data_IF_472753125260
#
_entry.id   IF_472753125260
#
_cell.length_a   1.000
_cell.length_b   1.000
_cell.length_c   1.000
_cell.angle_alpha   90.00
_cell.angle_beta   90.00
_cell.angle_gamma   90.00
#
_symmetry.space_group_name_H-M   'P 1'
#
loop_
_entity.id
_entity.type
_entity.pdbx_description
1 polymer ?
#
# COMPACT_ATOMS: atom_id res chain seq x y z
N UNK A 1 13.15 5.97 21.48
CA UNK A 1 13.95 5.83 19.77
C UNK A 1 14.10 4.09 19.61
N UNK A 2 14.90 3.53 20.76
CA UNK A 2 15.15 2.20 20.75
C UNK A 2 13.61 0.91 20.50
N UNK A 3 13.21 1.83 21.46
CA UNK A 3 11.48 0.76 21.60
C UNK A 3 10.43 1.19 19.95
N UNK A 4 10.60 2.55 19.38
CA UNK A 4 10.23 2.68 18.49
C UNK A 4 10.34 1.44 17.10
N UNK A 5 12.14 1.86 16.70
CA UNK A 5 12.32 0.65 15.89
C UNK A 5 12.74 -0.85 16.29
N UNK A 6 12.43 -1.07 17.40
CA UNK A 6 12.10 -2.78 17.94
C UNK A 6 10.69 -2.93 17.56
N UNK A 7 9.69 -1.89 17.80
CA UNK A 7 8.31 -2.14 17.12
C UNK A 7 7.84 -2.48 15.21
N UNK A 8 8.68 -1.58 14.97
CA UNK A 8 9.09 -1.12 13.70
C UNK A 8 9.48 -2.55 13.18
N UNK A 9 10.46 -3.56 13.57
CA UNK A 9 11.33 -4.49 13.12
C UNK A 9 10.54 -5.66 13.51
N UNK A 10 9.90 -5.65 14.48
CA UNK A 10 8.56 -6.70 14.70
C UNK A 10 7.92 -6.68 13.85
N UNK A 11 6.99 -5.47 13.52
CA UNK A 11 6.07 -5.11 12.38
C UNK A 11 6.01 -5.53 10.71
N UNK A 12 7.29 -5.28 10.89
CA UNK A 12 7.77 -6.12 9.29
C UNK A 12 7.92 -7.55 9.11
N UNK A 13 8.40 -7.44 10.62
CA UNK A 13 8.72 -9.45 10.72
C UNK A 13 7.26 -10.01 10.68
N UNK A 14 6.65 -9.80 11.15
CA UNK A 14 5.14 -10.11 11.79
C UNK A 14 4.42 -10.50 10.21
N UNK A 15 4.66 -8.81 9.22
CA UNK A 15 4.08 -8.90 8.09
C UNK A 15 4.50 -9.44 7.06
N UNK A 16 5.87 -9.56 6.79
CA UNK A 16 6.30 -10.50 6.01
C UNK A 16 6.04 -12.05 6.49
N UNK A 17 5.98 -12.38 7.63
CA UNK A 17 5.51 -13.79 8.24
C UNK A 17 4.05 -14.24 7.46
N UNK A 18 3.02 -13.37 8.10
CA UNK A 18 1.76 -13.39 7.09
C UNK A 18 1.63 -13.29 5.48
N UNK A 19 2.26 -12.48 5.12
CA UNK A 19 2.07 -12.51 3.43
C UNK A 19 3.02 -13.47 3.39
N UNK A 20 3.87 -14.44 3.67
CA UNK A 20 4.82 -15.54 3.22
C UNK A 20 3.82 -16.93 3.73
N UNK A 21 2.71 -16.75 4.42
CA UNK A 21 1.62 -18.08 5.03
C UNK A 21 0.80 -18.27 3.66
N UNK A 22 0.58 -16.91 3.28
CA UNK A 22 -0.56 -16.83 2.13
C UNK A 22 -1.93 -16.80 2.40
N UNK A 23 -1.87 -16.16 3.61
CA UNK A 23 -2.97 -15.69 4.41
C UNK A 23 -3.48 -14.67 3.90
N UNK A 24 -4.45 -14.15 3.51
CA UNK A 24 -5.49 -13.07 2.43
C UNK A 24 -5.67 -12.16 3.89
N UNK A 25 -4.75 -11.42 3.59
CA UNK A 25 -4.76 -10.57 5.04
C UNK A 25 -4.07 -8.96 3.95
N UNK A 26 -5.34 -8.06 4.17
CA UNK A 26 -4.60 -6.65 3.70
C UNK A 26 -3.73 -6.32 4.33
N UNK A 27 -2.66 -5.68 2.92
CA UNK A 27 -1.18 -5.06 2.92
C UNK A 27 -1.22 -3.92 3.28
N UNK A 28 -2.90 -3.14 3.32
CA UNK A 28 -3.00 -2.07 3.61
C UNK A 28 -2.79 -1.42 4.70
N UNK A 29 -3.11 -2.02 5.97
CA UNK A 29 -3.13 -1.79 7.40
C UNK A 29 -1.43 -1.77 7.72
N UNK A 30 -0.78 -2.81 7.70
CA UNK A 30 0.66 -2.81 8.25
C UNK A 30 1.26 -1.50 7.39
N UNK A 31 0.88 -0.81 6.09
CA UNK A 31 1.56 -0.37 5.13
C UNK A 31 1.22 0.91 6.15
N UNK A 32 0.45 1.79 6.17
CA UNK A 32 0.11 2.47 7.21
C UNK A 32 1.02 2.24 8.61
N UNK A 33 0.73 1.24 9.44
CA UNK A 33 1.22 1.41 10.27
C UNK A 33 3.10 1.57 10.30
N UNK A 34 3.40 1.21 9.11
CA UNK A 34 4.87 1.03 9.22
C UNK A 34 5.41 2.59 8.74
N UNK A 35 4.10 3.37 7.70
CA UNK A 35 4.47 4.74 7.49
C UNK A 35 4.64 5.59 9.01
N UNK A 36 3.35 5.48 10.16
CA UNK A 36 3.06 5.69 11.03
C UNK A 36 4.54 6.02 11.63
N UNK A 37 5.24 5.05 12.16
CA UNK A 37 6.02 4.77 12.70
C UNK A 37 7.81 5.26 11.97
N UNK A 38 7.91 5.30 10.77
CA UNK A 38 8.70 5.90 10.05
C UNK A 38 8.79 7.62 10.30
N UNK A 39 8.06 7.83 10.19
CA UNK A 39 6.76 9.67 10.24
C UNK A 39 7.66 9.96 11.71
N UNK A 40 7.34 9.10 12.28
CA UNK A 40 7.67 9.53 14.11
C UNK A 40 8.83 9.45 14.51
N UNK A 41 9.47 8.49 13.79
CA UNK A 41 10.55 8.06 14.02
C UNK A 41 11.68 9.28 13.30
N UNK A 42 11.40 10.20 12.17
CA UNK A 42 12.02 10.85 11.91
C UNK A 42 11.46 12.65 12.49
N UNK A 43 9.76 12.41 12.88
CA UNK A 43 9.65 13.42 13.66
C UNK A 43 10.58 13.34 14.95
N UNK A 44 10.54 12.35 15.55
CA UNK A 44 11.28 12.36 17.07
C UNK A 44 12.82 12.81 17.05
N UNK A 45 13.69 12.36 15.90
CA UNK A 45 14.86 12.83 15.26
C UNK A 45 15.14 14.40 14.75
N UNK A 46 14.03 14.87 13.86
CA UNK A 46 14.04 16.02 14.05
C UNK A 46 13.83 17.02 14.76
N UNK A 47 12.89 16.45 16.39
CA UNK A 47 12.58 17.39 17.04
C UNK A 47 14.17 17.79 18.02
N UNK A 48 14.44 16.49 18.09
CA UNK A 48 15.90 16.02 18.81
C UNK A 48 16.75 17.41 17.89
N UNK A 49 16.83 17.32 16.99
CA UNK A 49 18.02 18.23 16.36
C UNK A 49 17.66 20.03 16.36
N UNK A 50 16.21 20.57 16.10
CA UNK A 50 15.80 21.50 16.00
C UNK A 50 14.61 21.82 17.45
N UNK A 51 14.55 21.88 18.44
CA UNK A 51 13.56 22.24 19.44
C UNK A 51 12.06 23.08 19.24
N UNK A 52 12.24 23.48 17.87
CA UNK A 52 10.84 24.29 17.70
C UNK A 52 10.15 23.46 16.40
N UNK A 53 9.94 22.21 16.25
CA UNK A 53 9.66 21.43 14.97
C UNK A 53 8.38 21.01 16.03
N UNK A 54 7.24 20.86 15.26
CA UNK A 54 5.98 20.34 15.25
C UNK A 54 6.21 19.12 16.22
N UNK A 55 5.44 18.38 16.91
CA UNK A 55 4.88 17.49 17.94
C UNK A 55 5.27 16.13 16.49
N UNK A 56 5.86 15.19 16.83
CA UNK A 56 6.23 14.00 16.38
C UNK A 56 4.83 13.34 15.87
N UNK A 57 3.80 13.41 16.52
CA UNK A 57 2.55 12.99 16.05
C UNK A 57 2.29 13.64 14.81
N UNK A 58 2.35 14.82 14.32
CA UNK A 58 2.49 15.41 13.35
C UNK A 58 2.92 14.61 12.26
N UNK A 59 4.43 14.40 12.04
CA UNK A 59 5.33 13.52 11.42
C UNK A 59 4.68 12.16 11.46
N UNK A 60 4.18 11.49 11.95
CA UNK A 60 3.55 10.17 12.10
C UNK A 60 2.37 10.05 11.14
N UNK A 61 1.70 11.08 11.21
CA UNK A 61 0.30 11.27 9.72
C UNK A 61 0.85 11.69 8.68
N UNK A 62 1.95 12.55 8.56
CA UNK A 62 2.27 12.82 7.13
C UNK A 62 3.40 11.32 6.70
N UNK A 63 3.93 11.01 7.49
CA UNK A 63 4.49 9.68 6.61
C UNK A 63 3.38 8.32 6.16
N UNK A 64 2.41 8.04 7.20
CA UNK A 64 1.36 7.33 6.85
C UNK A 64 1.12 7.90 5.72
N UNK A 65 0.51 8.84 5.57
CA UNK A 65 0.34 9.43 4.00
C UNK A 65 1.41 9.02 2.92
N UNK A 66 2.46 9.60 3.05
CA UNK A 66 3.55 9.20 1.81
C UNK A 66 4.55 8.13 1.65
N UNK A 67 3.97 6.63 2.62
CA UNK A 67 4.10 5.46 2.93
C UNK A 67 3.32 4.95 1.44
N UNK A 68 1.86 5.50 2.07
CA UNK A 68 0.89 4.89 1.66
C UNK A 68 1.13 5.27 0.34
N UNK A 69 1.39 6.51 -0.53
CA UNK A 69 1.21 6.54 -1.82
C UNK A 69 2.21 6.62 -2.49
N UNK A 70 3.65 6.01 -1.96
CA UNK A 70 4.58 5.27 -2.43
C UNK A 70 4.77 3.95 -2.36
N UNK A 71 3.71 3.21 -1.89
CA UNK A 71 3.21 1.82 -2.29
C UNK A 71 2.22 1.64 -3.47
N UNK A 72 1.42 2.55 -3.25
CA UNK A 72 -0.27 2.03 -4.09
C UNK A 72 0.04 3.13 -5.26
N UNK A 73 1.59 3.68 -5.31
CA UNK A 73 1.39 4.68 -6.29
C UNK A 73 -0.11 5.74 -6.98
N UNK A 74 -0.81 6.02 -5.69
CA UNK A 74 -2.36 6.43 -5.61
C UNK A 74 -1.97 7.34 -4.83
N UNK A 75 -1.40 8.80 -5.00
CA UNK A 75 -1.15 9.67 -4.30
C UNK A 75 -3.05 10.59 -3.54
N UNK A 76 -3.71 10.60 -4.52
CA UNK A 76 -4.55 11.24 -3.76
C UNK A 76 -5.41 10.33 -3.09
N UNK A 77 -5.49 8.91 -3.26
CA UNK A 77 -6.22 7.65 -2.77
C UNK A 77 -5.82 7.74 -1.32
N UNK A 78 -4.22 8.13 -1.09
CA UNK A 78 -3.48 7.63 0.12
C UNK A 78 -3.74 9.23 0.88
N UNK A 79 -4.07 10.62 0.39
CA UNK A 79 -4.14 11.75 1.10
C UNK A 79 -5.14 11.55 1.43
N UNK A 80 -6.63 11.08 0.72
CA UNK A 80 -8.21 11.18 1.21
C UNK A 80 -8.16 10.45 2.47
N UNK A 81 -7.56 8.47 2.19
CA UNK A 81 -7.81 7.98 3.38
C UNK A 81 -7.07 8.59 4.26
N UNK A 82 -5.75 9.23 5.06
CA UNK A 82 -5.23 9.38 5.70
C UNK A 82 -6.02 11.02 6.39
N UNK A 83 -6.51 11.46 5.35
CA UNK A 83 -7.23 12.71 6.18
C UNK A 83 -8.82 12.22 6.48
N UNK A 84 -9.09 11.67 6.02
CA UNK A 84 -10.73 11.30 6.66
C UNK A 84 -10.11 10.30 7.79
N UNK A 85 -9.05 9.57 8.23
CA UNK A 85 -8.67 8.89 9.06
C UNK A 85 -8.34 10.23 10.51
N UNK A 86 -8.25 11.12 10.04
CA UNK A 86 -7.55 12.00 11.41
C UNK A 86 -8.13 13.06 11.37
N UNK A 87 -8.86 13.56 10.09
CA UNK A 87 -9.76 14.70 9.97
C UNK A 87 -9.17 16.18 10.56
N UNK A 88 -7.92 16.37 10.24
CA UNK A 88 -7.27 17.67 10.44
C UNK A 88 -6.59 18.48 9.79
N UNK A 89 -7.46 19.32 9.44
CA UNK A 89 -7.69 20.43 8.11
C UNK A 89 -6.48 20.71 8.01
N UNK A 90 -5.40 21.23 9.10
CA UNK A 90 -4.56 21.94 9.41
C UNK A 90 -3.12 21.16 8.67
N UNK A 91 -2.86 20.06 8.60
CA UNK A 91 -2.06 19.30 8.15
C UNK A 91 -2.51 19.09 6.74
N UNK A 92 -3.48 19.01 6.25
CA UNK A 92 -3.98 18.94 4.65
C UNK A 92 -3.02 19.15 3.84
N UNK A 93 -2.47 20.19 3.99
CA UNK A 93 -1.73 20.73 2.99
C UNK A 93 -0.27 20.23 2.76
N UNK A 94 0.37 19.67 4.05
CA UNK A 94 1.58 19.36 3.89
C UNK A 94 1.12 17.71 4.09
N UNK A 95 0.14 16.92 4.11
CA UNK A 95 -0.14 15.83 3.55
C UNK A 95 -0.26 15.59 2.42
N UNK A 96 -0.72 16.10 1.68
CA UNK A 96 -1.11 16.43 0.16
C UNK A 96 0.66 16.59 -0.28
N UNK A 97 1.31 17.33 -0.18
CA UNK A 97 2.54 17.49 -0.70
C UNK A 97 3.63 16.46 -0.42
N UNK A 98 3.76 16.27 1.28
CA UNK A 98 4.16 14.39 1.18
C UNK A 98 3.88 13.29 0.63
N UNK A 99 2.37 13.17 0.03
CA UNK A 99 2.12 12.23 -0.80
C UNK A 99 2.60 12.54 -2.47
N UNK A 100 2.24 13.37 -2.70
CA UNK A 100 3.30 13.94 -4.05
C UNK A 100 4.76 13.45 -3.91
N UNK A 101 5.32 14.27 -3.15
CA UNK A 101 6.61 13.71 -3.17
C UNK A 101 7.19 12.59 -3.20
N UNK A 102 6.60 11.45 -2.39
CA UNK A 102 6.64 9.99 -2.10
C UNK A 102 6.39 9.71 -3.23
N UNK A 103 5.34 9.82 -4.32
CA UNK A 103 4.75 9.32 -5.43
C UNK A 103 6.10 9.68 -6.33
N UNK A 104 6.23 10.85 -6.48
CA UNK A 104 7.31 10.57 -7.62
C UNK A 104 8.76 10.24 -7.06
N UNK A 105 8.95 10.04 -6.14
CA UNK A 105 10.21 9.01 -5.11
C UNK A 105 9.77 8.22 -5.19
N UNK A 106 9.16 7.36 -5.14
CA UNK A 106 9.14 6.08 -5.33
C UNK A 106 8.73 5.56 -6.86
N UNK A 107 8.27 6.84 -7.73
CA UNK A 107 8.40 6.13 -9.28
C UNK A 107 9.26 5.94 -9.56
N UNK A 108 10.30 6.92 -9.83
CA UNK A 108 11.31 7.40 -9.92
C UNK A 108 13.02 5.97 -9.67
N UNK A 109 12.38 5.87 -8.49
CA UNK A 109 13.22 4.04 -8.03
C UNK A 109 12.63 2.65 -8.56
N UNK A 110 11.19 2.66 -8.63
CA UNK A 110 10.32 1.84 -9.10
C UNK A 110 9.29 2.24 -9.81
N UNK A 111 9.19 2.27 -11.49
CA UNK A 111 8.21 2.40 -12.16
C UNK A 111 6.41 1.27 -12.17
N UNK A 112 6.67 0.35 -11.38
CA UNK A 112 5.50 -0.89 -10.66
C UNK A 112 5.47 -0.77 -9.37
N UNK A 113 4.15 -0.18 -9.19
CA UNK A 113 3.25 -0.79 -7.81
C UNK A 113 3.65 -2.13 -7.16
N UNK A 114 3.16 -2.35 -6.21
CA UNK A 114 3.45 -3.39 -5.40
C UNK A 114 2.58 -4.17 -5.22
N UNK A 115 1.16 -3.72 -5.78
CA UNK A 115 -0.23 -4.27 -6.11
C UNK A 115 0.01 -5.18 -7.36
N UNK A 116 0.75 -4.48 -8.20
CA UNK A 116 0.53 -4.81 -9.72
C UNK A 116 1.45 -6.21 -9.69
N UNK A 117 2.73 -6.63 -8.58
CA UNK A 117 3.25 -7.69 -8.61
C UNK A 117 2.59 -8.34 -8.20
N UNK A 118 1.71 -8.17 -6.89
CA UNK A 118 0.41 -9.20 -5.95
C UNK A 118 -0.13 -9.49 -7.36
N UNK A 119 -1.06 -8.96 -7.78
CA UNK A 119 -1.95 -9.62 -8.59
C UNK A 119 -1.18 -10.35 -9.51
N UNK A 120 -0.17 -10.22 -10.26
CA UNK A 120 0.54 -10.95 -11.14
C UNK A 120 0.97 -12.30 -10.26
N UNK A 121 1.73 -12.77 -9.30
CA UNK A 121 1.61 -13.33 -8.18
C UNK A 121 0.35 -14.51 -7.77
N UNK A 122 -0.75 -13.66 -7.93
CA UNK A 122 -2.46 -14.40 -7.52
C UNK A 122 -2.82 -14.92 -8.71
N UNK A 123 -2.38 -14.35 -9.57
CA UNK A 123 -3.04 -15.27 -11.36
C UNK A 123 -2.05 -16.71 -11.49
N UNK A 124 -0.87 -16.07 -11.71
CA UNK A 124 0.32 -17.70 -11.34
C UNK A 124 -0.20 -18.52 -10.85
N UNK A 125 -0.85 -18.18 -9.28
CA UNK A 125 -0.95 -19.47 -8.45
C UNK A 125 -2.48 -19.58 -8.66
N UNK A 126 -3.95 -18.93 -9.92
CA UNK A 126 -5.33 -19.35 -10.08
C UNK A 126 -5.25 -19.40 -11.53
N UNK A 127 -4.27 -19.84 -12.09
CA UNK A 127 -4.33 -20.72 -13.51
C UNK A 127 -4.77 -22.03 -13.17
N UNK A 128 -6.02 -22.62 -12.21
CA UNK A 128 -6.54 -23.76 -12.16
C UNK A 128 -7.53 -23.05 -13.85
N UNK A 129 -7.74 -23.81 -14.90
CA UNK A 129 -9.05 -23.29 -15.54
C UNK A 129 -10.19 -23.26 -14.89
N UNK A 130 -11.02 -22.02 -14.91
CA UNK A 130 -12.00 -21.61 -14.86
C UNK A 130 -12.68 -22.59 -16.00
N UNK A 131 -12.71 -23.86 -15.74
CA UNK A 131 -13.75 -24.67 -17.13
C UNK A 131 -14.61 -23.63 -17.95
N UNK A 132 -14.26 -23.26 -18.85
CA UNK A 132 -15.90 -22.65 -19.45
C UNK A 132 -16.84 -23.73 -19.18
N UNK A 133 -18.43 -23.03 -18.68
CA UNK A 133 -19.00 -23.74 -19.15
C UNK A 133 -18.98 -24.29 -20.32
N UNK A 134 -19.26 -25.91 -20.57
CA UNK A 134 -19.66 -26.68 -21.85
C UNK A 134 -20.39 -25.68 -22.63
N UNK A 135 -19.94 -25.55 -24.11
CA UNK A 135 -20.60 -24.70 -24.87
C UNK A 135 -22.17 -25.49 -24.61
N UNK A 136 -23.09 -24.51 -25.12
CA UNK A 136 -24.60 -25.61 -25.28
C UNK A 136 -24.13 -25.68 -26.43
N UNK A 137 -24.97 -26.58 -26.30
CA UNK A 137 -24.47 -28.21 -27.55
C UNK A 137 -25.62 -27.77 -28.29
N UNK A 138 -24.91 -27.28 -29.87
CA UNK A 138 -25.54 -27.10 -31.01
C UNK A 138 -27.23 -27.48 -31.11
N UNK A 139 -27.81 -27.16 -31.10
CA UNK A 139 -29.33 -27.27 -31.42
C UNK A 139 -29.20 -28.87 -32.61
N UNK A 140 -29.69 -29.90 -32.06
CA UNK A 140 -30.15 -31.16 -33.54
C UNK A 140 -30.37 -30.58 -34.01
N UNK A 141 -29.87 -30.43 -35.79
CA UNK A 141 -30.32 -30.64 -36.85
C UNK A 141 -29.40 -29.40 -37.57
N UNK A 142 -28.12 -28.74 -36.84
CA UNK A 142 -27.31 -28.25 -38.01
C UNK A 142 -26.06 -29.26 -38.32
N UNK A 143 -26.30 -30.00 -39.19
CA UNK A 143 -25.41 -30.24 -40.35
C UNK A 143 -24.42 -29.48 -41.47
N UNK A 144 -23.16 -29.49 -41.04
CA UNK A 144 -22.20 -28.74 -41.59
C UNK A 144 -22.04 -28.84 -43.23
N UNK A 145 -21.88 -27.54 -43.62
CA UNK A 145 -22.23 -28.08 -45.23
C UNK A 145 -21.02 -28.98 -45.77
N UNK A 146 -21.11 -29.65 -46.19
CA UNK A 146 -20.00 -30.73 -46.96
C UNK A 146 -19.38 -29.64 -48.06
N UNK A 147 -18.09 -29.43 -48.42
CA UNK A 147 -17.45 -29.28 -49.04
C UNK A 147 -17.07 -30.54 -49.59
#
# INVERSE_FOLDING_TARGET
>A
MALIVSVLFAKVLATAATSGSGAVGGVFTPTIFVGALLGMLAGSTGHALWPGSSLPAVYAVIGMGAFLAATTHAPLMSFLIVFEMTLEYQLMPALMLSCLAAYHVSRAIRPQAIYHEALHRGTATEEEPYATPPSPAPPPGTTPPSE
#
